data_IF_651476640393
#
_entry.id   IF_651476640393
#
_cell.length_a   1.000
_cell.length_b   1.000
_cell.length_c   1.000
_cell.angle_alpha   90.00
_cell.angle_beta   90.00
_cell.angle_gamma   90.00
#
_symmetry.space_group_name_H-M   'P 1'
#
loop_
_entity.id
_entity.type
_entity.pdbx_description
1 polymer ?
#
# COMPACT_ATOMS: atom_id res chain seq x y z
N UNK A 1 -7.49 8.07 -29.55
CA UNK A 1 -6.58 7.44 -28.37
C UNK A 1 -5.24 8.43 -27.98
N UNK A 2 -5.53 9.14 -26.97
CA UNK A 2 -3.87 9.48 -26.51
C UNK A 2 -2.84 8.82 -25.51
N UNK A 3 -1.74 8.08 -26.57
CA UNK A 3 -0.80 7.87 -25.55
C UNK A 3 -0.86 8.51 -24.59
N UNK A 4 -0.51 7.59 -23.55
CA UNK A 4 0.02 8.60 -22.53
C UNK A 4 1.29 8.70 -22.86
N UNK A 5 2.32 9.76 -22.65
CA UNK A 5 3.37 10.03 -23.29
C UNK A 5 4.40 10.07 -21.79
N UNK A 6 3.57 10.17 -20.86
CA UNK A 6 4.50 10.68 -19.32
C UNK A 6 5.01 9.16 -18.86
N UNK A 7 5.85 9.29 -18.12
CA UNK A 7 6.50 8.51 -16.85
C UNK A 7 6.60 9.39 -15.38
N UNK A 8 6.31 8.78 -14.38
CA UNK A 8 6.42 9.31 -14.00
C UNK A 8 8.23 9.50 -13.19
N UNK A 9 8.75 10.85 -12.96
CA UNK A 9 10.19 11.22 -12.79
C UNK A 9 10.48 11.28 -11.24
N UNK A 10 11.25 10.75 -10.83
CA UNK A 10 11.75 10.36 -9.49
C UNK A 10 13.39 11.00 -9.32
N UNK A 11 13.74 11.58 -8.52
CA UNK A 11 14.49 12.48 -8.35
C UNK A 11 15.51 11.90 -7.65
N UNK A 12 14.81 11.01 -6.74
CA UNK A 12 15.85 10.30 -6.25
C UNK A 12 16.94 8.80 -7.54
N UNK A 13 15.94 8.24 -7.89
CA UNK A 13 16.47 7.38 -8.90
C UNK A 13 17.70 7.98 -10.14
N UNK A 14 17.10 9.45 -10.58
CA UNK A 14 17.69 10.16 -11.35
C UNK A 14 19.10 10.72 -11.05
N UNK A 15 19.38 11.26 -9.25
CA UNK A 15 20.45 11.36 -8.98
C UNK A 15 21.38 10.27 -8.84
N UNK A 16 21.07 8.95 -8.39
CA UNK A 16 21.53 7.61 -8.16
C UNK A 16 21.99 7.50 -9.41
N UNK A 17 21.70 7.70 -10.59
CA UNK A 17 22.46 7.58 -12.17
C UNK A 17 23.26 8.61 -12.35
N UNK A 18 23.18 9.51 -12.15
CA UNK A 18 23.11 10.41 -12.86
C UNK A 18 24.46 11.29 -11.99
N UNK A 19 24.85 11.77 -10.53
CA UNK A 19 25.37 12.39 -9.57
C UNK A 19 27.08 11.93 -10.21
N UNK A 20 27.44 11.18 -10.62
CA UNK A 20 29.02 10.71 -11.07
C UNK A 20 29.28 10.87 -12.12
N UNK A 21 28.11 11.45 -12.66
CA UNK A 21 28.51 11.08 -14.46
C UNK A 21 29.14 12.60 -15.05
N UNK A 22 30.33 12.34 -16.34
CA UNK A 22 30.40 13.52 -16.69
C UNK A 22 29.54 14.48 -17.36
N UNK A 23 29.74 15.64 -17.85
CA UNK A 23 28.67 16.55 -18.61
C UNK A 23 28.22 15.87 -19.40
N UNK A 24 29.18 15.77 -20.34
CA UNK A 24 28.58 14.82 -21.52
C UNK A 24 27.99 13.75 -21.36
N UNK A 25 28.53 12.41 -20.79
CA UNK A 25 27.62 11.66 -20.19
C UNK A 25 26.58 11.93 -19.83
N UNK A 26 26.31 12.73 -18.87
CA UNK A 26 24.46 13.07 -18.23
C UNK A 26 23.85 13.71 -19.89
N UNK A 27 24.18 14.20 -20.37
CA UNK A 27 23.42 14.91 -21.70
C UNK A 27 23.07 13.31 -22.39
N UNK A 28 23.90 12.62 -23.05
CA UNK A 28 23.44 11.31 -23.32
C UNK A 28 22.30 10.56 -23.07
N UNK A 29 22.54 10.52 -21.49
CA UNK A 29 21.80 9.79 -20.48
C UNK A 29 20.55 10.38 -20.49
N UNK A 30 20.30 11.73 -20.36
CA UNK A 30 19.13 12.63 -20.62
C UNK A 30 18.17 12.36 -21.53
N UNK A 31 18.74 12.21 -23.24
CA UNK A 31 18.33 12.18 -24.38
C UNK A 31 17.78 10.98 -24.25
N UNK A 32 18.45 9.61 -23.55
CA UNK A 32 18.31 8.18 -23.73
C UNK A 32 16.75 8.45 -22.71
N UNK A 33 16.76 9.20 -21.83
CA UNK A 33 15.61 8.65 -20.99
C UNK A 33 14.68 9.29 -21.45
N UNK A 34 14.59 10.61 -21.88
CA UNK A 34 13.62 11.01 -23.16
C UNK A 34 12.84 10.14 -24.01
N UNK A 35 14.23 9.56 -24.82
CA UNK A 35 13.74 8.69 -26.16
C UNK A 35 12.81 7.34 -25.27
N UNK A 36 13.23 6.89 -24.43
CA UNK A 36 12.38 5.94 -23.83
C UNK A 36 10.71 6.28 -23.78
N UNK A 37 10.31 7.52 -23.97
CA UNK A 37 8.55 7.98 -23.94
C UNK A 37 8.43 7.23 -25.00
N UNK A 38 9.24 7.10 -26.26
CA UNK A 38 8.79 6.46 -27.28
C UNK A 38 8.73 4.90 -27.59
N UNK A 39 10.35 5.12 -26.67
CA UNK A 39 10.71 3.14 -27.02
C UNK A 39 10.94 2.88 -25.95
N UNK A 40 10.13 2.17 -25.17
CA UNK A 40 10.88 1.55 -23.67
C UNK A 40 12.19 1.40 -23.87
N UNK A 41 12.87 0.48 -24.71
CA UNK A 41 14.53 0.70 -25.26
C UNK A 41 14.67 1.48 -26.39
N UNK A 42 16.32 2.00 -26.18
CA UNK A 42 16.75 2.14 -27.28
C UNK A 42 17.51 0.53 -28.04
N UNK A 43 17.13 1.05 -29.14
CA UNK A 43 18.46 -0.38 -30.11
C UNK A 43 19.86 0.10 -30.24
N UNK A 44 21.12 -1.08 -30.46
CA UNK A 44 22.01 -0.60 -30.48
C UNK A 44 22.51 0.72 -31.58
N UNK A 45 21.66 0.67 -32.67
CA UNK A 45 21.96 1.84 -33.91
C UNK A 45 21.83 3.10 -33.10
N UNK A 46 20.78 3.60 -31.73
CA UNK A 46 19.92 4.46 -31.17
C UNK A 46 21.24 5.18 -30.62
N UNK A 47 21.50 3.46 -29.19
CA UNK A 47 22.57 3.99 -28.78
C UNK A 47 23.99 4.47 -29.38
N UNK A 48 24.89 4.21 -30.43
CA UNK A 48 25.43 4.55 -30.93
C UNK A 48 25.26 5.90 -31.55
N UNK A 49 24.35 6.19 -32.03
CA UNK A 49 23.64 7.61 -32.23
C UNK A 49 23.85 8.71 -31.21
N UNK A 50 23.19 8.18 -29.73
CA UNK A 50 23.30 8.91 -28.82
C UNK A 50 24.50 8.92 -28.36
N UNK A 51 25.74 8.10 -28.19
CA UNK A 51 27.38 7.92 -27.74
C UNK A 51 28.43 8.39 -28.72
N UNK A 52 27.98 9.03 -30.07
CA UNK A 52 28.57 9.51 -31.16
C UNK A 52 29.78 10.18 -30.95
N UNK A 53 29.33 11.18 -29.88
CA UNK A 53 30.79 12.13 -29.40
C UNK A 53 30.81 12.21 -27.92
N UNK A 54 31.06 10.85 -27.33
CA UNK A 54 31.52 10.37 -26.14
C UNK A 54 33.12 10.18 -26.59
N UNK A 55 33.89 9.90 -25.91
CA UNK A 55 35.04 9.38 -25.55
C UNK A 55 34.94 7.85 -25.14
N UNK A 56 35.90 7.05 -24.78
CA UNK A 56 35.73 5.70 -24.80
C UNK A 56 35.21 5.10 -22.68
N UNK A 57 36.05 6.14 -22.16
CA UNK A 57 35.61 6.34 -20.90
C UNK A 57 34.19 6.91 -20.14
N UNK A 58 33.85 7.73 -21.35
CA UNK A 58 32.20 8.55 -21.04
C UNK A 58 31.52 7.42 -21.55
N UNK A 59 31.94 6.72 -22.37
CA UNK A 59 31.14 5.69 -22.99
C UNK A 59 30.86 4.43 -21.53
N UNK A 60 31.82 4.41 -21.27
CA UNK A 60 32.03 3.10 -19.93
C UNK A 60 30.98 3.53 -18.78
N UNK A 61 31.32 4.56 -18.36
CA UNK A 61 30.43 5.36 -17.32
C UNK A 61 28.72 5.42 -17.94
N UNK A 62 28.18 5.83 -18.65
CA UNK A 62 27.23 5.82 -19.58
C UNK A 62 26.82 4.06 -19.40
N UNK A 63 27.49 2.71 -19.78
CA UNK A 63 26.90 1.91 -19.85
C UNK A 63 26.74 1.27 -18.25
N UNK A 64 27.26 1.31 -17.49
CA UNK A 64 27.39 1.09 -16.07
C UNK A 64 25.40 1.69 -15.64
N UNK A 65 24.75 2.97 -16.49
CA UNK A 65 23.73 3.19 -15.81
C UNK A 65 22.65 2.20 -16.85
N UNK A 66 23.00 1.37 -18.22
CA UNK A 66 22.09 1.12 -18.93
C UNK A 66 21.59 -0.71 -19.09
N UNK A 67 20.55 -0.92 -18.38
CA UNK A 67 20.93 -2.15 -18.97
C UNK A 67 20.32 -3.01 -19.64
N UNK A 68 21.00 -3.96 -20.35
CA UNK A 68 21.22 -4.47 -21.78
C UNK A 68 19.85 -5.77 -21.28
N UNK A 69 19.02 -5.83 -22.39
CA UNK A 69 17.77 -6.26 -22.31
C UNK A 69 17.82 -7.43 -23.71
N UNK A 70 17.04 -8.03 -23.87
CA UNK A 70 16.31 -8.55 -25.68
C UNK A 70 16.12 -7.51 -26.45
N UNK A 71 16.73 -7.37 -26.98
CA UNK A 71 16.93 -6.10 -28.62
C UNK A 71 17.32 -4.49 -28.23
N UNK A 72 18.06 -4.68 -27.23
CA UNK A 72 19.03 -3.30 -26.67
C UNK A 72 19.25 -2.97 -24.99
N UNK A 73 19.01 -1.36 -24.97
CA UNK A 73 19.61 -1.34 -23.63
C UNK A 73 17.94 -0.20 -23.07
N UNK A 74 18.05 -0.34 -21.76
CA UNK A 74 17.27 1.05 -21.47
C UNK A 74 17.84 0.89 -19.84
N UNK A 75 17.02 2.56 -19.55
CA UNK A 75 17.62 2.76 -17.81
C UNK A 75 16.27 2.01 -17.20
N UNK A 76 16.49 1.13 -16.21
CA UNK A 76 15.40 0.38 -15.73
C UNK A 76 14.56 1.20 -15.07
N UNK A 77 15.00 2.02 -13.86
CA UNK A 77 13.94 2.58 -13.20
C UNK A 77 12.81 3.55 -14.06
N UNK A 78 13.31 4.23 -15.32
CA UNK A 78 12.25 5.02 -16.45
C UNK A 78 11.42 3.66 -16.77
N UNK A 79 12.30 2.79 -17.53
CA UNK A 79 11.11 1.35 -17.65
C UNK A 79 10.18 0.86 -17.25
N UNK A 80 10.60 0.64 -15.88
CA UNK A 80 9.78 0.26 -14.57
C UNK A 80 8.62 1.06 -14.87
N UNK A 81 8.93 2.62 -14.42
CA UNK A 81 7.98 3.89 -14.38
C UNK A 81 6.98 4.07 -15.73
N UNK A 82 7.49 3.55 -17.18
CA UNK A 82 6.62 3.88 -17.99
C UNK A 82 5.27 2.36 -17.76
N UNK A 83 6.17 1.42 -17.81
CA UNK A 83 5.48 0.11 -17.21
C UNK A 83 3.94 -0.08 -16.08
N UNK A 84 4.38 0.40 -15.23
CA UNK A 84 3.41 1.08 -13.95
C UNK A 84 2.07 2.01 -14.51
N UNK A 85 3.08 3.10 -15.44
CA UNK A 85 2.10 4.13 -15.39
C UNK A 85 1.06 3.72 -16.74
N UNK A 86 1.55 3.08 -18.10
CA UNK A 86 0.64 2.27 -18.89
C UNK A 86 -0.38 1.13 -18.46
N UNK A 87 -0.34 0.07 -17.30
CA UNK A 87 -0.86 -0.49 -16.66
C UNK A 87 -1.91 0.20 -15.88
N UNK A 88 -1.69 1.35 -14.83
CA UNK A 88 -2.63 2.39 -13.95
C UNK A 88 -3.68 2.66 -15.37
N UNK A 89 -3.15 3.29 -16.46
CA UNK A 89 -3.85 4.15 -17.08
C UNK A 89 -4.83 3.03 -18.15
N UNK A 90 -4.79 1.95 -18.03
CA UNK A 90 -5.00 0.66 -18.93
C UNK A 90 -5.98 0.25 -17.49
N UNK A 91 -6.24 0.45 -16.58
CA UNK A 91 -6.69 -0.19 -15.62
C UNK A 91 -7.95 1.03 -15.05
N UNK A 92 -7.77 2.24 -15.35
CA UNK A 92 -8.53 3.38 -15.64
C UNK A 92 -9.55 3.44 -16.36
N UNK A 93 -9.21 2.93 -17.67
CA UNK A 93 -9.70 3.08 -18.90
C UNK A 93 -11.12 1.71 -18.87
N UNK A 94 -10.80 0.30 -18.00
CA UNK A 94 -11.50 -0.49 -17.73
C UNK A 94 -12.92 -0.21 -16.52
N UNK A 95 -12.05 0.90 -15.77
CA UNK A 95 -12.83 1.06 -15.04
C UNK A 95 -14.19 2.40 -15.46
N UNK A 96 -13.98 3.08 -15.95
CA UNK A 96 -14.74 4.41 -16.81
C UNK A 96 -15.52 3.85 -17.93
N UNK A 97 -15.11 2.57 -18.29
CA UNK A 97 -16.46 2.40 -19.20
C UNK A 97 -17.18 1.30 -18.69
N UNK A 98 -17.15 1.24 -17.04
CA UNK A 98 -18.45 0.15 -15.98
C UNK A 98 -19.15 1.64 -15.36
N UNK A 99 -18.62 3.01 -15.16
CA UNK A 99 -19.39 3.80 -14.52
C UNK A 99 -20.18 5.17 -15.05
N UNK A 100 -21.61 4.67 -14.75
CA UNK A 100 -22.55 5.85 -15.25
C UNK A 100 -22.03 7.15 -14.93
N UNK A 101 -22.16 8.10 -16.07
CA UNK A 101 -21.71 9.80 -15.85
C UNK A 101 -22.40 10.64 -14.92
N UNK A 102 -21.58 10.67 -13.40
CA UNK A 102 -21.35 11.79 -12.88
C UNK A 102 -20.37 12.61 -12.91
N UNK A 103 -19.75 13.17 -14.03
CA UNK A 103 -18.60 14.39 -14.20
C UNK A 103 -18.82 15.16 -13.16
N UNK A 104 -18.37 15.34 -11.90
CA UNK A 104 -18.19 16.34 -10.90
C UNK A 104 -17.11 17.41 -11.53
N UNK A 105 -17.84 18.34 -11.56
CA UNK A 105 -17.56 20.06 -12.13
C UNK A 105 -15.80 20.32 -11.58
N UNK A 106 -15.17 19.70 -10.68
CA UNK A 106 -13.98 19.89 -9.93
C UNK A 106 -13.14 18.90 -9.89
N UNK A 107 -12.50 18.35 -11.21
CA UNK A 107 -11.64 17.19 -11.36
C UNK A 107 -10.20 17.93 -12.01
N UNK A 108 -9.39 18.05 -11.29
CA UNK A 108 -8.08 18.10 -11.79
C UNK A 108 -7.00 17.34 -11.68
N UNK A 109 -6.38 17.34 -13.08
CA UNK A 109 -6.17 15.65 -13.11
C UNK A 109 -4.51 16.14 -12.66
N UNK A 110 -4.30 16.07 -11.67
CA UNK A 110 -2.52 16.15 -11.72
C UNK A 110 -1.91 15.99 -10.13
N UNK A 111 -1.29 14.89 -10.37
CA UNK A 111 -0.96 14.04 -9.64
C UNK A 111 -1.22 13.25 -8.47
N UNK A 112 -2.13 12.28 -8.87
CA UNK A 112 -2.35 11.29 -7.77
C UNK A 112 -0.97 10.08 -8.04
N UNK A 113 0.17 10.62 -6.80
CA UNK A 113 1.15 10.32 -6.79
C UNK A 113 1.51 9.03 -5.42
N UNK A 114 0.69 7.38 -6.08
CA UNK A 114 0.91 6.78 -5.02
C UNK A 114 1.40 5.44 -5.30
N UNK A 115 3.20 5.44 -5.25
CA UNK A 115 3.32 4.30 -5.23
C UNK A 115 2.97 3.28 -4.06
N UNK A 116 2.43 1.97 -5.04
CA UNK A 116 1.92 1.01 -3.95
C UNK A 116 2.57 -0.23 -4.57
N UNK A 117 3.29 -0.05 -3.43
CA UNK A 117 4.44 -1.78 -3.64
C UNK A 117 3.11 -2.76 -4.59
N UNK A 118 3.52 -3.12 -5.60
CA UNK A 118 2.76 -4.66 -5.75
C UNK A 118 2.57 -5.92 -5.28
N UNK A 119 4.03 -5.99 -4.48
CA UNK A 119 3.99 -7.39 -3.84
C UNK A 119 3.64 -7.14 -2.43
N UNK A 120 3.38 -5.97 -1.79
CA UNK A 120 2.45 -5.97 -0.50
C UNK A 120 0.53 -6.57 -0.96
N UNK A 121 0.73 -6.30 -2.35
CA UNK A 121 -0.97 -6.10 -3.04
C UNK A 121 -1.16 -7.61 -2.83
N UNK A 122 -0.78 -8.25 -3.12
CA UNK A 122 -1.01 -9.91 -3.26
C UNK A 122 -1.38 -10.38 -1.93
N UNK A 123 -0.73 -10.26 -1.12
CA UNK A 123 -0.43 -10.82 0.23
C UNK A 123 -2.03 -10.53 1.11
N UNK A 124 -1.83 -8.71 0.79
CA UNK A 124 -3.10 -7.69 1.35
C UNK A 124 -4.23 -8.35 0.98
N UNK A 125 -4.15 -9.06 -0.48
CA UNK A 125 -5.96 -9.13 -0.76
C UNK A 125 -6.25 -10.07 -0.35
N UNK A 126 -5.52 -11.15 -0.26
CA UNK A 126 -6.00 -13.02 0.63
C UNK A 126 -6.30 -12.31 2.10
N UNK A 127 -5.39 -11.57 2.80
CA UNK A 127 -5.99 -11.44 3.71
C UNK A 127 -7.78 -10.47 4.18
N UNK A 128 -7.22 -9.63 3.86
CA UNK A 128 -8.14 -8.76 3.72
C UNK A 128 -9.79 -9.61 3.33
N UNK A 129 -10.08 -10.71 2.40
CA UNK A 129 -10.74 -11.08 2.09
C UNK A 129 -11.22 -12.38 2.92
N UNK A 130 -10.24 -12.73 3.64
CA UNK A 130 -10.21 -13.83 4.56
C UNK A 130 -11.02 -13.18 5.90
N UNK A 131 -10.80 -11.84 6.15
CA UNK A 131 -11.77 -10.56 7.04
C UNK A 131 -12.53 -10.80 6.88
N UNK A 132 -13.17 -10.33 5.83
CA UNK A 132 -14.55 -10.03 5.59
C UNK A 132 -15.11 -11.16 5.76
N UNK A 133 -15.25 -12.92 4.87
CA UNK A 133 -15.63 -13.80 5.33
C UNK A 133 -16.09 -14.15 6.60
N UNK A 134 -14.83 -14.49 7.62
CA UNK A 134 -14.94 -14.51 9.04
C UNK A 134 -16.23 -13.12 9.50
N UNK A 135 -15.82 -12.04 9.22
CA UNK A 135 -17.16 -11.32 9.81
C UNK A 135 -18.48 -11.78 9.33
N UNK A 136 -18.60 -12.24 7.77
CA UNK A 136 -19.90 -12.70 7.78
C UNK A 136 -20.35 -14.04 8.50
N UNK A 137 -19.80 -14.65 8.34
CA UNK A 137 -20.06 -15.64 9.25
C UNK A 137 -20.05 -15.88 10.41
N UNK A 138 -19.22 -15.08 11.38
CA UNK A 138 -19.11 -14.76 12.53
C UNK A 138 -20.84 -14.14 12.95
N UNK A 139 -21.23 -12.70 12.21
CA UNK A 139 -22.39 -12.28 12.02
C UNK A 139 -23.45 -12.83 11.55
N UNK A 140 -23.78 -13.33 10.84
CA UNK A 140 -24.53 -13.95 9.74
C UNK A 140 -24.71 -12.91 8.61
N UNK A 141 -23.71 -12.05 8.10
CA UNK A 141 -24.03 -10.81 7.38
C UNK A 141 -23.10 -11.28 5.90
N UNK A 142 -23.65 -10.62 4.76
CA UNK A 142 -23.25 -10.88 3.35
C UNK A 142 -22.46 -9.44 2.66
N UNK A 143 -21.63 -9.23 3.59
CA UNK A 143 -20.47 -7.96 2.87
C UNK A 143 -19.65 -8.38 1.97
N UNK A 144 -20.05 -8.09 0.85
CA UNK A 144 -19.18 -8.41 -0.50
C UNK A 144 -17.53 -8.05 -0.08
N UNK A 145 -16.15 -8.64 -0.38
CA UNK A 145 -15.25 -8.78 -0.41
C UNK A 145 -14.76 -7.80 -1.73
N UNK A 146 -15.67 -7.14 -2.44
CA UNK A 146 -15.32 -6.59 -3.23
C UNK A 146 -15.07 -4.46 -2.87
N UNK A 147 -16.43 -4.69 -1.47
CA UNK A 147 -16.45 -3.33 -1.41
C UNK A 147 -15.85 -2.37 -0.89
N UNK A 148 -15.08 -1.09 -1.63
CA UNK A 148 -13.91 -0.29 -0.86
C UNK A 148 -14.18 -0.02 0.37
N UNK A 149 -15.11 0.70 0.33
CA UNK A 149 -14.97 1.23 1.95
C UNK A 149 -14.47 -0.07 3.17
N UNK A 150 -15.37 -0.99 3.02
CA UNK A 150 -14.72 -2.15 3.98
C UNK A 150 -13.34 -2.62 3.77
N UNK A 151 -12.80 -2.63 2.81
CA UNK A 151 -11.60 -2.88 2.30
C UNK A 151 -10.43 -1.76 2.96
N UNK A 152 -10.93 -0.81 2.88
CA UNK A 152 -9.99 0.78 3.35
C UNK A 152 -10.22 0.67 4.75
N UNK A 153 -11.26 0.17 5.38
CA UNK A 153 -11.20 0.40 6.96
C UNK A 153 -10.50 -0.75 7.26
N UNK A 154 -10.36 -2.03 6.77
CA UNK A 154 -9.57 -3.30 7.13
C UNK A 154 -7.85 -2.87 6.89
N UNK A 155 -7.69 -2.50 6.03
CA UNK A 155 -6.29 -2.02 5.58
C UNK A 155 -5.68 -1.07 6.32
N UNK A 156 -6.25 0.27 6.76
CA UNK A 156 -5.91 0.83 8.06
C UNK A 156 -5.35 0.36 9.13
N UNK A 157 -5.96 -0.46 9.63
CA UNK A 157 -5.85 -1.21 10.80
C UNK A 157 -4.68 -2.48 10.65
N UNK A 158 -4.53 -3.11 9.26
CA UNK A 158 -3.40 -3.43 8.88
C UNK A 158 -2.60 -2.68 8.99
N UNK A 159 -2.66 -1.71 8.61
CA UNK A 159 -1.50 -0.72 8.63
C UNK A 159 -0.99 -0.21 10.29
N UNK A 160 -1.90 -0.06 10.78
CA UNK A 160 -1.45 0.08 12.61
C UNK A 160 -0.46 -1.39 12.84
N UNK A 161 -0.87 -2.51 11.95
CA UNK A 161 0.07 -3.42 12.88
C UNK A 161 -1.11 -4.64 13.68
N UNK A 162 -2.25 -4.59 13.17
CA UNK A 162 -3.20 -5.46 13.64
C UNK A 162 -3.52 -6.58 12.89
N UNK A 163 -3.47 -8.00 13.47
CA UNK A 163 -3.59 -9.27 12.51
C UNK A 163 -4.50 -9.76 12.21
N UNK A 164 -4.36 -10.58 11.21
CA UNK A 164 -6.09 -11.56 11.00
C UNK A 164 -6.71 -11.75 12.25
N UNK A 165 -6.21 -12.50 13.05
CA UNK A 165 -6.69 -12.71 14.27
C UNK A 165 -7.24 -12.16 15.36
N UNK A 166 -6.81 -10.68 15.15
CA UNK A 166 -7.39 -9.21 16.37
C UNK A 166 -8.55 -9.02 15.71
N UNK A 167 -8.99 -9.30 14.33
CA UNK A 167 -10.04 -8.95 14.08
C UNK A 167 -11.30 -10.73 14.11
N UNK A 168 -10.92 -11.73 13.98
CA UNK A 168 -11.65 -12.71 14.65
C UNK A 168 -11.96 -12.60 16.39
N UNK A 169 -10.86 -11.90 16.80
CA UNK A 169 -11.44 -11.84 17.86
C UNK A 169 -12.53 -10.24 18.17
N UNK A 170 -11.92 -10.11 17.86
CA UNK A 170 -13.41 -8.15 17.64
C UNK A 170 -14.44 -8.97 17.17
N UNK A 171 -14.32 -9.59 16.51
CA UNK A 171 -16.10 -10.44 16.10
C UNK A 171 -16.53 -10.45 17.04
N UNK A 172 -15.74 -11.79 17.13
CA UNK A 172 -16.61 -12.64 18.56
C UNK A 172 -16.96 -11.64 19.64
N UNK A 173 -16.14 -11.00 20.00
CA UNK A 173 -16.45 -10.33 21.43
C UNK A 173 -17.33 -9.14 20.93
N UNK A 174 -17.71 -8.58 19.84
CA UNK A 174 -18.55 -7.09 19.55
C UNK A 174 -20.00 -8.17 19.29
N UNK A 175 -20.24 -9.50 18.55
CA UNK A 175 -21.51 -10.14 18.90
C UNK A 175 -21.35 -10.59 20.11
N UNK A 176 -20.34 -11.50 20.94
CA UNK A 176 -21.34 -11.32 22.45
C UNK A 176 -21.78 -10.15 23.28
N UNK A 177 -21.36 -9.36 23.04
CA UNK A 177 -21.06 -8.06 23.76
C UNK A 177 -22.54 -7.02 23.57
N UNK A 178 -22.82 -7.50 22.07
CA UNK A 178 -24.51 -6.59 21.67
C UNK A 178 -25.13 -7.41 20.75
N UNK A 179 -25.00 -8.71 20.16
CA UNK A 179 -25.74 -9.36 19.78
C UNK A 179 -27.51 -9.64 20.42
N UNK A 180 -26.98 -9.69 21.58
CA UNK A 180 -28.23 -10.30 22.25
C UNK A 180 -29.36 -9.12 22.72
N UNK A 181 -28.27 -7.61 22.26
CA UNK A 181 -28.83 -6.15 23.10
C UNK A 181 -29.65 -5.55 21.66
N UNK A 182 -31.33 -5.09 21.65
CA UNK A 182 -31.61 -4.68 20.31
C UNK A 182 -30.97 -3.68 19.70
N UNK A 183 -30.41 -2.59 20.57
CA UNK A 183 -30.29 -1.47 20.42
C UNK A 183 -28.95 -1.38 20.12
N UNK A 184 -28.30 -2.04 20.61
CA UNK A 184 -26.63 -2.67 19.96
C UNK A 184 -25.94 -3.02 18.84
N UNK A 185 -26.72 -3.84 18.42
CA UNK A 185 -27.02 -5.23 17.56
C UNK A 185 -26.71 -4.35 16.32
N UNK A 186 -27.43 -3.25 15.45
CA UNK A 186 -27.52 -2.48 14.65
C UNK A 186 -25.94 -2.19 14.42
N UNK A 187 -25.24 -1.65 14.92
CA UNK A 187 -23.99 -0.96 15.37
C UNK A 187 -22.42 -2.45 14.81
N UNK A 188 -23.19 -3.60 14.46
CA UNK A 188 -22.43 -4.76 14.47
C UNK A 188 -22.07 -4.77 12.53
N UNK A 189 -20.95 -3.79 12.19
CA UNK A 189 -20.89 -3.28 10.97
C UNK A 189 -19.58 -2.95 11.17
N UNK A 190 -19.21 -3.14 9.59
CA UNK A 190 -17.57 -2.83 9.62
C UNK A 190 -16.90 -1.45 10.52
N UNK A 191 -18.06 -0.81 9.51
CA UNK A 191 -17.24 1.10 9.98
C UNK A 191 -17.83 1.25 11.60
N UNK A 192 -18.47 0.52 12.44
CA UNK A 192 -18.04 0.57 13.53
C UNK A 192 -17.14 -0.12 14.39
N UNK A 193 -16.75 -0.96 13.57
CA UNK A 193 -16.12 -2.47 14.16
C UNK A 193 -14.49 -1.88 14.14
N UNK A 194 -14.50 -1.52 13.04
CA UNK A 194 -13.25 -0.91 12.50
C UNK A 194 -12.51 0.09 12.89
N UNK A 195 -13.64 1.28 13.37
CA UNK A 195 -13.86 2.28 14.12
C UNK A 195 -11.98 2.69 14.66
N UNK A 196 -11.95 4.20 14.85
CA UNK A 196 -10.38 4.06 15.62
C UNK A 196 -10.71 3.58 17.25
N UNK A 197 -12.19 2.58 17.35
CA UNK A 197 -11.77 2.11 18.74
C UNK A 197 -12.04 0.70 18.67
N UNK A 198 -11.01 0.13 17.40
CA UNK A 198 -10.71 -1.32 17.65
C UNK A 198 -9.80 -1.93 18.39
N UNK A 199 -9.12 -1.33 18.70
CA UNK A 199 -7.66 -1.42 19.87
C UNK A 199 -8.88 -2.08 20.80
N UNK A 200 -9.70 -0.88 21.61
CA UNK A 200 -10.81 -0.90 22.67
C UNK A 200 -11.51 -2.02 22.55
N UNK A 201 -12.23 -2.62 21.36
CA UNK A 201 -12.99 -3.69 21.43
C UNK A 201 -12.05 -4.82 21.04
N UNK A 202 -10.38 -5.22 20.85
CA UNK A 202 -9.81 -6.12 20.95
C UNK A 202 -9.17 -6.49 22.22
N UNK A 203 -9.44 -5.49 23.35
CA UNK A 203 -8.70 -5.44 24.84
C UNK A 203 -9.65 -5.50 25.60
N UNK A 204 -11.53 -5.53 25.06
CA UNK A 204 -12.56 -5.51 26.08
C UNK A 204 -12.82 -6.76 27.45
N UNK A 205 -12.74 -6.94 28.01
CA UNK A 205 -12.91 -7.17 29.19
C UNK A 205 -14.49 -8.08 28.74
N UNK A 206 -14.78 -9.14 28.60
CA UNK A 206 -15.75 -10.37 28.94
C UNK A 206 -16.06 -10.27 30.18
N UNK A 207 -17.45 -9.67 30.66
CA UNK A 207 -18.28 -9.74 32.01
C UNK A 207 -18.80 -10.90 32.02
N UNK A 208 -17.84 -11.54 32.50
CA UNK A 208 -17.84 -13.23 33.14
C UNK A 208 -17.62 -13.00 34.53
N UNK A 209 -18.34 -14.05 35.83
CA UNK A 209 -18.55 -13.85 36.42
C UNK A 209 -17.35 -14.42 37.60
N UNK A 210 -16.48 -14.90 36.35
CA UNK A 210 -14.81 -15.70 37.09
C UNK A 210 -13.93 -14.72 36.33
N UNK A 211 -12.78 -14.40 36.93
CA UNK A 211 -12.00 -13.58 36.20
C UNK A 211 -11.28 -14.70 34.92
N UNK A 212 -11.67 -14.26 33.58
CA UNK A 212 -10.41 -14.88 32.65
C UNK A 212 -9.23 -14.85 32.80
N UNK A 213 -7.92 -15.78 32.36
CA UNK A 213 -7.27 -15.11 32.53
C UNK A 213 -6.15 -14.20 32.06
N UNK A 214 -6.82 -13.53 30.78
CA UNK A 214 -6.38 -12.28 30.86
C UNK A 214 -6.69 -11.26 32.05
N UNK A 215 -7.85 -10.90 33.03
CA UNK A 215 -7.73 -10.69 34.23
C UNK A 215 -7.58 -11.17 35.06
N UNK A 216 -7.06 -12.16 35.08
CA UNK A 216 -5.67 -12.53 35.89
C UNK A 216 -4.40 -12.11 35.73
N UNK A 217 -3.91 -11.78 34.77
CA UNK A 217 -2.94 -11.33 33.56
C UNK A 217 -2.70 -9.85 34.06
N UNK A 218 -3.60 -9.14 34.40
CA UNK A 218 -3.82 -7.62 34.59
C UNK A 218 -4.15 -7.54 35.99
N UNK A 219 -4.35 -8.17 36.49
CA UNK A 219 -4.32 -8.49 37.89
C UNK A 219 -2.82 -8.50 38.96
N UNK A 220 -2.52 -9.52 38.04
CA UNK A 220 -1.13 -9.74 38.74
C UNK A 220 -0.18 -8.69 38.73
N UNK A 221 -0.11 -8.13 37.34
CA UNK A 221 0.62 -7.00 36.75
C UNK A 221 0.23 -5.83 37.64
N UNK A 222 -0.95 -5.66 37.96
CA UNK A 222 -1.06 -4.60 38.62
C UNK A 222 -0.79 -4.53 40.37
N UNK A 223 -0.59 -5.65 40.72
CA UNK A 223 -0.02 -6.34 42.34
C UNK A 223 1.25 -6.06 42.27
N UNK A 224 1.97 -6.23 41.35
CA UNK A 224 3.77 -6.50 41.46
C UNK A 224 3.97 -5.17 41.00
N UNK A 225 3.44 -4.26 40.50
CA UNK A 225 3.67 -2.45 40.04
C UNK A 225 3.51 -2.01 41.99
N UNK A 226 2.26 -2.26 41.98
CA UNK A 226 1.90 -1.91 43.57
C UNK A 226 3.12 -2.48 44.57
N UNK A 227 3.64 -3.55 44.35
CA UNK A 227 4.37 -3.94 44.83
C UNK A 227 6.10 -3.20 45.37
N UNK A 228 5.99 -2.93 43.78
CA UNK A 228 7.24 -2.49 43.33
C UNK A 228 7.73 -0.98 43.67
N UNK A 229 6.50 -0.25 43.44
CA UNK A 229 6.11 1.10 43.72
C UNK A 229 5.97 1.40 44.93
N UNK A 230 4.49 0.52 45.49
CA UNK A 230 3.70 0.97 46.72
C UNK A 230 4.37 1.00 48.25
N UNK A 231 5.90 1.19 48.07
CA UNK A 231 6.40 1.24 49.68
C UNK A 231 6.98 2.45 50.04
N UNK A 232 6.23 3.18 50.12
CA UNK A 232 6.99 4.16 51.18
C UNK A 232 5.66 5.56 50.58
N UNK A 233 4.71 5.06 52.12
CA UNK A 233 4.30 6.09 52.60
C UNK A 233 2.71 5.50 53.78
N UNK A 234 3.56 5.13 54.72
CA UNK A 234 3.26 5.40 56.32
C UNK A 234 4.23 5.13 57.48
N UNK A 235 4.47 5.72 58.13
CA UNK A 235 5.32 6.37 58.96
C UNK A 235 5.59 7.41 59.53
#
# INVERSE_FOLDING_TARGET
MGNDPAFLFYPGDYLRDTQCLGENTQVAYDRIMCEHMRNICITQKQLKFFTKRLNEDEKEELMFTLTKINGGYQIEWVALSIVKRKAYSESRRKNSTKKEEIISKTYDNHMDNEIKDEDKSINESGIVKEIIEDLNFVLGSDYRTSSNKTKELIKSRLNEGFTLDDFKIVHRKMLKSWGNNPEMCKYLRPITLYSNKFESYRNQMETSSVLNQSGIKAYLIGQEWLKKHGGSDVK
#
